data_IF_954474078135
#
_entry.id   IF_954474078135
#
_cell.length_a   1.000
_cell.length_b   1.000
_cell.length_c   1.000
_cell.angle_alpha   90.00
_cell.angle_beta   90.00
_cell.angle_gamma   90.00
#
_symmetry.space_group_name_H-M   'P 1'
#
loop_
_entity.id
_entity.type
_entity.pdbx_description
1 polymer ?
#
# COMPACT_ATOMS: atom_id res chain seq x y z
N UNK A 1 -9.03 -27.32 -17.19
CA UNK A 1 -8.30 -26.77 -17.48
C UNK A 1 -8.60 -25.34 -17.89
N UNK A 2 -8.99 -23.97 -17.08
CA UNK A 2 -9.47 -22.97 -17.60
C UNK A 2 -8.20 -21.81 -17.83
N UNK A 3 -8.15 -21.57 -18.94
CA UNK A 3 -7.00 -21.02 -19.02
C UNK A 3 -7.42 -19.02 -18.99
N UNK A 4 -6.68 -18.17 -17.94
CA UNK A 4 -7.02 -17.11 -17.87
C UNK A 4 -5.97 -16.37 -18.97
N UNK A 5 -6.51 -15.91 -19.71
CA UNK A 5 -5.58 -14.82 -20.64
C UNK A 5 -5.69 -13.75 -20.28
N UNK A 6 -4.49 -12.94 -19.60
CA UNK A 6 -4.34 -11.79 -18.87
C UNK A 6 -4.19 -10.93 -20.46
N UNK A 7 -4.83 -9.98 -20.85
CA UNK A 7 -4.73 -9.18 -21.67
C UNK A 7 -3.58 -8.06 -20.72
N UNK A 8 -2.79 -7.21 -21.34
CA UNK A 8 -1.91 -6.22 -20.86
C UNK A 8 -2.25 -5.16 -21.77
N UNK A 9 -2.66 -4.02 -21.01
CA UNK A 9 -2.86 -2.86 -22.07
C UNK A 9 -1.58 -1.98 -21.47
N UNK A 10 -0.75 -1.71 -22.71
CA UNK A 10 0.49 -0.43 -22.62
C UNK A 10 0.17 0.47 -23.15
N UNK A 11 -0.24 1.15 -21.64
CA UNK A 11 -0.43 2.41 -21.38
C UNK A 11 0.90 3.94 -21.05
N UNK A 12 1.31 3.62 -22.52
CA UNK A 12 2.72 4.73 -22.78
C UNK A 12 1.87 6.10 -22.55
N UNK A 13 2.54 6.17 -20.79
CA UNK A 13 2.46 7.56 -20.72
C UNK A 13 4.07 8.20 -20.18
N UNK A 14 4.19 9.00 -21.03
CA UNK A 14 5.78 9.31 -20.60
C UNK A 14 5.69 10.33 -19.67
N UNK A 15 6.52 10.21 -18.58
CA UNK A 15 6.51 11.30 -17.71
C UNK A 15 7.25 11.89 -17.44
N UNK A 16 7.98 13.11 -17.31
CA UNK A 16 9.43 13.69 -17.38
C UNK A 16 10.57 13.36 -15.70
N UNK A 17 11.50 13.34 -15.49
CA UNK A 17 12.17 13.03 -14.47
C UNK A 17 12.70 14.65 -14.16
N UNK A 18 12.44 15.12 -13.03
CA UNK A 18 12.94 15.90 -12.23
C UNK A 18 13.87 16.07 -11.84
N UNK A 19 14.74 16.82 -13.13
CA UNK A 19 16.46 17.68 -12.93
C UNK A 19 16.80 18.36 -11.45
N UNK A 20 17.27 17.61 -10.36
CA UNK A 20 17.72 18.19 -9.31
C UNK A 20 19.27 17.63 -9.34
N UNK A 21 20.30 19.16 -9.53
CA UNK A 21 21.52 19.84 -10.07
C UNK A 21 22.44 18.42 -9.30
N UNK A 22 23.25 18.26 -9.55
CA UNK A 22 24.88 18.04 -8.96
C UNK A 22 25.41 17.61 -10.02
N UNK A 23 26.30 18.41 -10.41
CA UNK A 23 27.85 18.38 -11.65
C UNK A 23 28.87 17.00 -10.67
N UNK A 24 29.54 16.52 -11.98
CA UNK A 24 30.27 16.03 -11.86
C UNK A 24 30.02 14.39 -11.51
N UNK A 25 30.06 13.50 -12.43
CA UNK A 25 31.07 12.39 -12.63
C UNK A 25 30.56 11.86 -14.07
N UNK A 26 30.99 12.52 -15.40
CA UNK A 26 31.34 11.70 -16.75
C UNK A 26 31.64 9.87 -16.16
N UNK A 27 30.70 8.69 -16.25
CA UNK A 27 30.90 7.40 -16.89
C UNK A 27 29.84 6.78 -15.96
N UNK A 28 28.97 6.81 -16.21
CA UNK A 28 28.43 5.20 -16.40
C UNK A 28 27.16 5.12 -17.27
N UNK A 29 27.26 4.57 -18.12
CA UNK A 29 26.21 3.99 -19.39
C UNK A 29 25.97 3.05 -18.37
N UNK A 30 24.41 2.84 -17.86
CA UNK A 30 24.02 1.73 -17.20
C UNK A 30 22.40 1.40 -17.66
N UNK A 31 22.20 0.34 -18.56
CA UNK A 31 21.32 0.77 -18.64
C UNK A 31 19.83 1.21 -18.70
N UNK A 32 19.48 1.76 -19.77
CA UNK A 32 18.00 2.67 -19.53
C UNK A 32 17.09 1.53 -20.31
N UNK A 33 17.08 0.12 -19.56
CA UNK A 33 16.10 -1.50 -19.89
C UNK A 33 15.77 -1.59 -18.67
N UNK A 34 15.74 -0.83 -17.71
CA UNK A 34 14.99 -1.73 -16.47
C UNK A 34 14.77 -0.95 -15.52
N UNK A 35 13.89 0.74 -16.12
CA UNK A 35 13.04 1.34 -15.12
C UNK A 35 11.60 0.31 -15.03
N UNK A 36 12.13 -0.13 -13.40
CA UNK A 36 11.09 -0.79 -12.93
C UNK A 36 9.73 0.73 -12.78
N UNK A 37 8.59 0.58 -13.58
CA UNK A 37 8.11 1.94 -13.05
C UNK A 37 7.36 1.54 -11.72
N UNK A 38 8.06 2.51 -10.86
CA UNK A 38 7.49 2.35 -10.11
C UNK A 38 6.18 3.28 -9.86
N UNK A 39 4.86 2.35 -9.94
CA UNK A 39 3.40 2.66 -10.08
C UNK A 39 3.65 4.14 -8.92
N UNK A 40 2.91 5.20 -9.75
CA UNK A 40 2.96 6.27 -8.81
C UNK A 40 1.72 6.08 -7.23
N UNK A 41 2.32 6.49 -5.97
CA UNK A 41 1.81 6.10 -4.80
C UNK A 41 0.52 6.11 -4.89
N UNK A 42 -0.12 5.08 -4.03
CA UNK A 42 -1.59 4.74 -4.26
C UNK A 42 -2.20 4.78 -2.57
N UNK A 43 -3.06 5.29 -2.22
CA UNK A 43 -3.59 5.63 -0.97
C UNK A 43 -4.74 4.66 -0.43
N UNK A 44 -5.32 5.04 -1.87
CA UNK A 44 -7.00 3.96 -1.40
C UNK A 44 -6.41 2.35 -0.68
N UNK A 45 -6.64 2.62 0.42
CA UNK A 45 -6.67 1.39 1.31
C UNK A 45 -8.12 0.26 1.41
N UNK A 46 -8.93 0.53 0.57
CA UNK A 46 -10.50 0.34 0.49
C UNK A 46 -9.91 -1.18 0.38
N UNK A 47 -10.69 -1.92 1.13
CA UNK A 47 -10.84 -3.30 0.52
C UNK A 47 -11.83 -4.01 1.09
N UNK A 48 -12.33 -5.28 -0.32
CA UNK A 48 -13.97 -6.11 0.08
C UNK A 48 -13.69 -7.18 1.37
N UNK A 49 -14.24 -6.41 2.79
CA UNK A 49 -14.35 -7.44 4.06
C UNK A 49 -14.68 -8.56 4.06
N UNK A 50 -15.71 -9.36 2.73
CA UNK A 50 -15.91 -10.09 3.19
C UNK A 50 -14.85 -11.01 2.72
N UNK A 51 -14.13 -10.54 2.08
CA UNK A 51 -12.50 -11.49 1.23
C UNK A 51 -11.71 -11.27 2.44
N UNK A 52 -11.40 -10.29 3.08
CA UNK A 52 -10.57 -9.91 3.95
C UNK A 52 -10.70 -10.94 5.39
N UNK A 53 -12.10 -11.28 4.98
CA UNK A 53 -12.49 -12.14 6.85
C UNK A 53 -12.22 -13.17 6.85
N UNK A 54 -12.67 -13.64 5.35
CA UNK A 54 -12.85 -14.91 4.79
C UNK A 54 -11.19 -15.69 5.04
N UNK A 55 -10.25 -14.39 4.77
CA UNK A 55 -9.14 -14.45 4.76
C UNK A 55 -8.52 -14.39 5.49
N UNK A 56 -9.06 -14.16 6.80
CA UNK A 56 -8.26 -14.63 8.04
C UNK A 56 -9.19 -14.71 8.84
N UNK A 57 -10.02 -15.42 8.60
CA UNK A 57 -10.72 -16.91 9.82
C UNK A 57 -11.40 -16.12 10.67
N UNK A 58 -11.80 -14.81 10.26
CA UNK A 58 -12.78 -14.06 11.18
C UNK A 58 -14.63 -14.52 11.35
N UNK A 59 -14.50 -14.14 12.98
CA UNK A 59 -16.17 -14.40 13.58
C UNK A 59 -16.80 -13.28 13.03
N UNK A 60 -18.41 -13.12 13.34
CA UNK A 60 -19.04 -11.77 12.89
C UNK A 60 -18.93 -10.76 13.70
N UNK A 61 -18.11 -11.48 15.03
CA UNK A 61 -18.22 -9.89 15.71
C UNK A 61 -16.39 -9.18 15.66
N UNK A 62 -15.50 -10.21 15.24
CA UNK A 62 -14.35 -9.76 14.62
C UNK A 62 -14.49 -8.94 13.59
N UNK A 63 -15.28 -9.42 12.40
CA UNK A 63 -15.31 -9.34 11.16
C UNK A 63 -16.30 -7.53 11.46
N UNK A 64 -17.00 -7.03 12.09
CA UNK A 64 -17.94 -5.95 12.50
C UNK A 64 -16.56 -4.94 12.75
N UNK A 65 -15.89 -5.55 13.78
CA UNK A 65 -14.43 -4.46 14.86
C UNK A 65 -14.29 -4.10 13.66
N UNK A 66 -13.47 -5.11 12.76
CA UNK A 66 -12.46 -4.90 11.83
C UNK A 66 -12.84 -3.86 10.83
N UNK A 67 -14.15 -3.99 10.30
CA UNK A 67 -14.17 -3.29 9.05
C UNK A 67 -14.33 -1.78 9.71
N UNK A 68 -14.93 -1.40 11.18
CA UNK A 68 -14.40 -0.62 11.77
C UNK A 68 -13.50 0.18 11.85
N UNK A 69 -12.63 -0.72 12.35
CA UNK A 69 -11.02 -0.10 12.82
C UNK A 69 -10.44 0.10 11.13
N UNK A 70 -10.45 -0.53 10.34
CA UNK A 70 -10.00 -0.71 8.79
C UNK A 70 -10.78 0.59 8.15
N UNK A 71 -11.95 0.69 8.43
CA UNK A 71 -12.52 2.40 7.67
C UNK A 71 -11.87 3.61 8.19
N UNK A 72 -11.53 3.50 9.74
CA UNK A 72 -10.61 4.79 10.22
C UNK A 72 -9.43 4.73 9.62
N UNK A 73 -8.58 3.66 9.47
CA UNK A 73 -6.95 3.52 8.87
C UNK A 73 -7.49 4.04 7.02
N UNK A 74 -8.69 3.95 6.49
CA UNK A 74 -8.94 4.07 4.99
C UNK A 74 -8.85 6.33 5.13
N UNK A 75 -9.75 6.42 6.11
CA UNK A 75 -10.00 8.03 6.17
C UNK A 75 -8.70 8.79 6.50
N UNK A 76 -7.57 7.97 7.59
CA UNK A 76 -6.38 8.33 7.64
C UNK A 76 -5.35 8.77 6.26
N UNK A 77 -5.53 7.73 5.89
CA UNK A 77 -4.82 7.25 4.90
C UNK A 77 -4.90 8.44 3.53
N UNK A 78 -6.33 8.73 3.22
CA UNK A 78 -6.98 9.29 2.97
C UNK A 78 -6.72 11.10 2.86
N UNK A 79 -6.42 11.67 4.42
CA UNK A 79 -5.83 12.81 4.52
C UNK A 79 -4.63 12.72 4.97
N UNK A 80 -3.74 11.73 4.42
CA UNK A 80 -2.42 11.73 4.47
C UNK A 80 -2.24 11.84 2.63
N UNK A 81 -3.26 11.35 1.80
CA UNK A 81 -2.91 11.59 0.05
C UNK A 81 -2.86 13.07 -0.13
N UNK A 82 -4.07 13.71 0.53
CA UNK A 82 -4.17 15.39 0.52
C UNK A 82 -3.27 16.05 1.50
N UNK A 83 -2.11 15.90 2.45
CA UNK A 83 -0.92 16.06 3.01
C UNK A 83 0.14 16.55 1.79
N UNK A 84 0.82 17.78 2.67
CA UNK A 84 2.03 18.30 2.05
C UNK A 84 2.85 16.89 1.93
N UNK A 85 3.83 17.06 1.05
CA UNK A 85 4.87 16.08 0.18
C UNK A 85 5.92 15.86 1.94
N UNK A 86 6.31 16.55 2.84
CA UNK A 86 7.14 16.22 3.88
C UNK A 86 6.46 16.23 4.97
N UNK A 87 5.09 15.90 5.04
CA UNK A 87 4.20 15.37 6.32
C UNK A 87 3.64 13.80 5.86
N UNK A 88 3.66 13.57 4.67
CA UNK A 88 2.38 12.64 4.19
C UNK A 88 3.34 11.08 4.52
N UNK A 89 4.45 11.35 4.61
CA UNK A 89 5.68 9.61 4.70
C UNK A 89 5.25 9.39 6.51
N UNK A 90 4.89 10.52 7.12
CA UNK A 90 4.81 10.30 8.61
C UNK A 90 3.51 9.88 8.76
N UNK A 91 2.58 10.84 8.01
CA UNK A 91 1.00 9.93 8.50
C UNK A 91 0.91 8.93 8.02
N UNK A 92 1.31 8.66 6.51
CA UNK A 92 1.17 6.95 6.60
C UNK A 92 1.54 6.02 7.77
N UNK A 93 3.09 6.28 7.94
CA UNK A 93 3.36 5.57 9.35
C UNK A 93 3.01 5.52 10.45
N UNK A 94 1.77 6.66 10.86
CA UNK A 94 1.50 7.03 11.93
C UNK A 94 -0.26 5.87 11.36
N UNK A 95 -0.38 6.22 10.82
CA UNK A 95 -2.00 5.01 10.17
C UNK A 95 -1.86 3.93 10.55
N UNK A 96 -0.59 3.91 9.55
CA UNK A 96 -0.16 1.76 9.31
C UNK A 96 -0.28 1.51 10.65
N UNK A 97 0.77 2.35 12.03
CA UNK A 97 1.12 1.81 13.12
C UNK A 97 -0.23 1.87 14.38
N UNK A 98 -1.14 2.73 14.23
CA UNK A 98 -2.70 2.61 14.54
C UNK A 98 -2.96 2.09 14.46
N UNK A 99 -3.31 1.42 12.73
CA UNK A 99 -3.98 0.50 12.64
C UNK A 99 -3.74 -0.74 12.89
N UNK A 100 -2.20 -1.24 12.73
CA UNK A 100 -1.57 -2.85 13.92
C UNK A 100 -2.25 -2.56 15.00
N UNK A 101 -1.64 -1.39 15.50
CA UNK A 101 -2.00 -1.15 17.19
C UNK A 101 -3.78 -1.81 17.44
N UNK A 102 -4.75 -1.44 16.88
CA UNK A 102 -6.20 -1.74 17.21
C UNK A 102 -6.46 -2.82 16.35
N UNK A 103 -6.10 -3.49 15.33
CA UNK A 103 -6.11 -5.31 14.91
C UNK A 103 -5.69 -6.03 16.03
N UNK A 104 -4.68 -5.25 16.68
CA UNK A 104 -3.91 -5.99 18.07
C UNK A 104 -5.13 -6.46 19.06
N UNK A 105 -5.72 -5.70 19.43
CA UNK A 105 -7.20 -6.13 19.76
C UNK A 105 -8.50 -6.62 19.96
N UNK A 106 -8.24 -7.29 18.32
CA UNK A 106 -9.73 -7.12 17.91
C UNK A 106 -9.17 -9.20 17.80
N UNK A 107 -8.17 -8.95 16.45
CA UNK A 107 -7.70 -10.53 16.19
C UNK A 107 -6.84 -11.04 17.09
N UNK A 108 -6.52 -12.51 17.12
CA UNK A 108 -5.87 -13.47 17.65
C UNK A 108 -4.74 -13.50 17.14
N UNK A 109 -3.26 -14.00 17.44
CA UNK A 109 -2.29 -13.16 17.32
C UNK A 109 -1.81 -14.40 15.93
N UNK A 110 -2.52 -15.55 15.19
CA UNK A 110 -2.55 -16.41 14.00
C UNK A 110 -3.24 -15.29 13.21
N UNK A 111 -4.25 -14.37 13.14
CA UNK A 111 -4.67 -13.45 12.57
C UNK A 111 -4.19 -12.30 12.37
N UNK A 112 -3.60 -11.98 13.25
CA UNK A 112 -3.30 -10.49 13.42
C UNK A 112 -1.63 -10.23 12.76
N UNK A 113 -1.06 -11.96 12.73
CA UNK A 113 0.35 -11.77 11.88
C UNK A 113 0.17 -12.01 10.27
N UNK A 114 -0.85 -12.34 10.06
CA UNK A 114 -1.55 -12.89 8.82
C UNK A 114 -2.13 -10.91 8.38
N UNK A 115 -3.21 -10.41 9.09
CA UNK A 115 -2.81 -8.90 8.51
C UNK A 115 -1.72 -8.68 8.45
N UNK A 116 -0.64 -8.24 9.37
CA UNK A 116 0.34 -7.36 9.39
C UNK A 116 1.12 -8.23 8.27
N UNK A 117 1.43 -9.05 7.76
CA UNK A 117 1.51 -9.12 6.51
C UNK A 117 0.98 -9.15 5.35
N UNK A 118 -0.37 -9.01 5.20
CA UNK A 118 -1.03 -8.20 4.37
C UNK A 118 -1.15 -6.57 3.82
N UNK A 119 -0.83 -6.37 5.01
CA UNK A 119 -0.82 -4.59 4.95
C UNK A 119 0.35 -3.84 4.93
N UNK A 120 1.85 -4.99 5.33
CA UNK A 120 2.64 -4.40 4.78
C UNK A 120 2.78 -4.49 3.26
N UNK A 121 2.88 -5.92 2.80
CA UNK A 121 2.40 -6.43 1.01
C UNK A 121 2.05 -5.31 0.38
N UNK A 122 0.63 -4.72 1.10
CA UNK A 122 -0.29 -3.51 0.15
C UNK A 122 0.34 -2.21 0.15
N UNK A 123 0.71 -2.35 1.85
CA UNK A 123 1.89 -0.92 1.16
C UNK A 123 3.10 -0.45 0.45
N UNK A 124 3.72 -1.81 0.68
CA UNK A 124 5.04 -1.51 -0.52
C UNK A 124 4.78 -1.99 -1.48
N UNK A 125 3.54 -3.08 -2.50
CA UNK A 125 3.03 -3.01 -3.82
C UNK A 125 2.11 -1.48 -4.40
N UNK A 126 1.89 -0.44 -3.03
CA UNK A 126 1.21 0.66 -3.31
C UNK A 126 2.48 1.87 -3.50
N UNK A 127 3.87 1.52 -3.16
CA UNK A 127 4.69 2.37 -3.35
C UNK A 127 4.81 3.46 -2.05
N UNK A 128 4.35 2.74 -0.78
CA UNK A 128 3.84 3.68 0.32
C UNK A 128 5.44 3.37 1.29
N UNK A 129 5.83 2.22 1.18
CA UNK A 129 6.92 2.21 1.77
C UNK A 129 8.03 2.01 1.05
N UNK A 130 9.40 2.68 1.44
CA UNK A 130 10.62 3.26 0.94
C UNK A 130 11.39 2.22 1.54
#
# INVERSE_FOLDING_TARGET
>A
MKKIVLTMVAMLSMTMAFAGNNEKDANKSVNAAQAVAVAAPNYDMTVNYRVLGTTLGLDDYQMEAVQIVHNNFVRDMDKAAQADAAQRKELVKAAAARELQYMGYVLNDKQYSKFNTLLNLTLSNRGLLD
#
